data_IF_249834585924
#
_entry.id   IF_249834585924
#
_cell.length_a   1.000
_cell.length_b   1.000
_cell.length_c   1.000
_cell.angle_alpha   90.00
_cell.angle_beta   90.00
_cell.angle_gamma   90.00
#
_symmetry.space_group_name_H-M   'P 1'
#
loop_
_entity.id
_entity.type
_entity.pdbx_description
1 polymer ?
#
# COMPACT_ATOMS: atom_id res chain seq x y z
N UNK A 1 14.69 -0.61 -14.97
CA UNK A 1 13.89 -0.41 -15.97
C UNK A 1 12.65 -0.90 -16.38
N UNK A 2 11.21 -0.82 -15.49
CA UNK A 2 10.34 -1.45 -15.58
C UNK A 2 9.55 -1.02 -16.60
N UNK A 3 8.54 -2.12 -17.78
CA UNK A 3 7.89 -1.38 -18.73
C UNK A 3 6.54 -2.20 -18.31
N UNK A 4 5.31 -1.49 -18.55
CA UNK A 4 3.92 -1.88 -18.38
C UNK A 4 3.17 -1.26 -19.47
N UNK A 5 1.81 -1.71 -19.35
CA UNK A 5 1.25 -2.05 -20.76
C UNK A 5 -0.05 -1.69 -20.27
N UNK A 6 -0.91 -0.52 -21.18
CA UNK A 6 -2.50 -1.08 -21.27
C UNK A 6 -2.52 -2.13 -22.75
N UNK A 7 -3.33 -2.90 -22.32
CA UNK A 7 -3.86 -4.09 -23.80
C UNK A 7 -5.27 -4.11 -23.50
N UNK A 8 -5.51 -4.43 -24.73
CA UNK A 8 -7.07 -4.62 -24.92
C UNK A 8 -7.26 -6.23 -24.69
N UNK A 9 -8.42 -6.00 -24.04
CA UNK A 9 -8.92 -7.74 -23.33
C UNK A 9 -9.68 -8.19 -24.44
N UNK A 10 -10.03 -7.91 -25.49
CA UNK A 10 -10.83 -8.26 -25.91
C UNK A 10 -10.21 -9.04 -27.77
N UNK A 11 -8.72 -8.00 -27.41
CA UNK A 11 -8.47 -8.61 -29.27
C UNK A 11 -6.44 -8.62 -29.32
N UNK A 12 -5.99 -8.44 -27.61
CA UNK A 12 -4.92 -8.68 -27.04
C UNK A 12 -3.74 -7.12 -27.59
N UNK A 13 -4.22 -6.64 -28.40
CA UNK A 13 -3.62 -5.27 -29.01
C UNK A 13 -3.09 -4.47 -27.71
N UNK A 14 -2.05 -4.02 -28.04
CA UNK A 14 -1.58 -2.61 -27.15
C UNK A 14 -1.87 -1.37 -27.05
N UNK A 15 -2.95 -0.63 -25.81
CA UNK A 15 -3.38 0.48 -26.60
C UNK A 15 -2.55 1.37 -26.13
N UNK A 16 -1.20 1.24 -25.17
CA UNK A 16 -0.24 1.91 -24.60
C UNK A 16 0.66 1.10 -23.92
N UNK A 17 1.69 1.86 -23.49
CA UNK A 17 3.11 1.41 -23.02
C UNK A 17 3.89 2.48 -22.40
N UNK A 18 4.53 2.30 -21.51
CA UNK A 18 4.99 3.28 -20.40
C UNK A 18 6.09 2.37 -19.86
N UNK A 19 7.17 3.32 -19.65
CA UNK A 19 8.61 2.87 -18.62
C UNK A 19 8.40 3.68 -17.35
N UNK A 20 8.70 3.12 -16.35
CA UNK A 20 9.22 3.38 -14.55
C UNK A 20 10.26 3.66 -14.58
N UNK A 21 11.02 4.05 -13.84
CA UNK A 21 12.52 4.12 -13.72
C UNK A 21 12.99 3.02 -12.42
N UNK A 22 11.65 2.22 -11.76
CA UNK A 22 11.87 1.08 -10.42
C UNK A 22 10.74 0.22 -11.18
N UNK A 23 10.90 -1.13 -10.22
CA UNK A 23 9.74 -1.53 -10.91
C UNK A 23 8.84 -1.64 -9.73
N UNK A 24 7.81 -1.83 -10.26
CA UNK A 24 6.31 -1.88 -9.41
C UNK A 24 6.35 -3.28 -8.44
N UNK A 25 5.89 -3.09 -7.27
CA UNK A 25 5.91 -3.48 -6.30
C UNK A 25 5.23 -4.09 -5.45
N UNK A 26 3.68 -3.33 -5.69
CA UNK A 26 2.42 -3.58 -5.74
C UNK A 26 1.08 -4.17 -6.59
N UNK A 27 -0.02 -4.69 -5.97
CA UNK A 27 -0.67 -4.54 -6.53
C UNK A 27 -1.14 -3.57 -7.39
N UNK A 28 -1.66 -3.44 -8.29
CA UNK A 28 -2.59 -2.66 -8.89
C UNK A 28 -3.65 -2.33 -8.37
N UNK A 29 -4.46 -1.37 -8.08
CA UNK A 29 -6.08 -0.92 -7.42
C UNK A 29 -6.25 0.07 -8.71
N UNK A 30 -7.41 0.10 -9.03
CA UNK A 30 -8.07 1.26 -10.20
C UNK A 30 -9.29 1.42 -9.86
N UNK A 31 -9.75 2.57 -9.74
CA UNK A 31 -11.07 3.51 -9.58
C UNK A 31 -11.28 4.40 -10.62
N UNK A 32 -12.79 4.29 -11.67
CA UNK A 32 -12.89 5.38 -11.85
C UNK A 32 -11.97 5.24 -13.36
N UNK A 33 -11.28 6.35 -13.52
CA UNK A 33 -10.31 6.35 -14.69
C UNK A 33 -8.37 6.23 -14.36
N UNK A 34 -8.19 6.00 -12.84
CA UNK A 34 -7.36 6.14 -12.38
C UNK A 34 -6.88 4.83 -12.04
N UNK A 35 -5.83 4.64 -11.62
CA UNK A 35 -4.61 3.47 -11.53
C UNK A 35 -3.66 3.86 -10.50
N UNK A 36 -3.04 3.40 -9.08
CA UNK A 36 -2.52 3.28 -8.52
C UNK A 36 -1.56 1.98 -8.13
N UNK A 37 -0.52 2.15 -8.39
CA UNK A 37 0.83 1.12 -7.69
C UNK A 37 2.18 1.92 -7.12
N UNK A 38 2.43 1.08 -6.34
CA UNK A 38 3.45 1.51 -5.93
C UNK A 38 4.91 0.86 -6.07
N UNK A 39 6.00 1.33 -6.40
CA UNK A 39 7.52 0.88 -6.84
C UNK A 39 8.35 0.42 -5.53
N UNK A 40 9.79 -0.43 -5.80
CA UNK A 40 10.64 -0.60 -5.10
C UNK A 40 11.14 0.44 -4.32
N UNK A 41 10.88 1.68 -4.82
CA UNK A 41 11.55 2.97 -4.02
C UNK A 41 10.52 3.51 -3.11
N UNK A 42 9.80 2.69 -3.07
CA UNK A 42 8.16 3.41 -1.98
C UNK A 42 7.66 5.06 -2.47
N UNK A 43 7.65 4.71 -3.61
CA UNK A 43 6.97 5.74 -4.35
C UNK A 43 5.86 5.17 -4.90
N UNK A 44 4.18 5.73 -4.48
CA UNK A 44 2.54 5.81 -4.57
C UNK A 44 2.78 6.29 -6.16
N UNK A 45 2.26 5.99 -7.17
CA UNK A 45 2.12 6.65 -8.60
C UNK A 45 0.69 6.77 -8.64
N UNK A 46 0.03 7.60 -9.22
CA UNK A 46 -1.77 7.72 -9.41
C UNK A 46 -1.98 7.92 -11.29
N UNK A 47 -1.84 7.20 -12.10
CA UNK A 47 -2.02 7.39 -13.58
C UNK A 47 -3.40 7.30 -14.00
N UNK A 48 -3.24 7.83 -15.19
CA UNK A 48 -4.65 7.97 -16.01
C UNK A 48 -4.98 6.24 -16.52
N UNK A 49 -5.77 5.95 -16.52
CA UNK A 49 -5.75 4.66 -17.25
C UNK A 49 -5.87 5.16 -19.14
N UNK A 50 -6.24 6.07 -19.13
CA UNK A 50 -6.50 6.44 -20.57
C UNK A 50 -5.33 6.71 -21.46
N UNK A 51 -4.12 7.11 -20.79
CA UNK A 51 -2.76 7.08 -21.35
C UNK A 51 -1.84 6.92 -20.67
N UNK A 52 -1.80 6.50 -19.32
CA UNK A 52 -1.03 6.01 -18.41
C UNK A 52 -0.12 7.19 -18.50
N UNK A 53 -0.47 8.84 -17.95
CA UNK A 53 -0.06 9.89 -17.89
C UNK A 53 0.02 9.72 -16.06
N UNK A 54 1.16 9.93 -15.75
CA UNK A 54 1.04 10.67 -14.24
C UNK A 54 0.30 11.34 -13.82
N UNK A 55 -0.23 11.30 -13.01
CA UNK A 55 -1.24 12.05 -12.54
C UNK A 55 -1.06 12.58 -11.34
N UNK A 56 -0.20 12.36 -10.34
CA UNK A 56 0.47 13.22 -8.77
C UNK A 56 1.43 11.37 -8.27
N UNK A 57 1.85 11.64 -7.50
CA UNK A 57 3.47 10.58 -6.75
C UNK A 57 3.10 11.48 -5.62
N UNK A 58 3.76 10.01 -4.45
CA UNK A 58 3.80 10.10 -3.32
C UNK A 58 5.24 9.96 -3.15
N UNK A 59 5.92 9.58 -2.28
CA UNK A 59 7.21 9.03 -1.41
C UNK A 59 7.47 9.39 -0.23
N UNK A 60 7.29 8.34 -0.07
CA UNK A 60 7.71 7.50 1.26
C UNK A 60 9.36 7.63 1.90
N UNK A 61 9.54 7.44 3.23
CA UNK A 61 10.74 7.21 3.44
C UNK A 61 11.24 5.99 2.87
N UNK A 62 12.34 5.55 1.98
CA UNK A 62 13.08 4.60 1.81
C UNK A 62 14.48 4.02 2.53
N UNK A 63 14.41 2.72 2.86
CA UNK A 63 15.49 1.63 3.09
C UNK A 63 16.20 1.29 2.19
N UNK A 64 17.57 0.85 2.70
CA UNK A 64 18.89 0.41 1.48
C UNK A 64 18.30 -0.98 1.48
N UNK A 65 17.49 -1.42 2.23
CA UNK A 65 16.90 -3.26 1.67
C UNK A 65 15.51 -3.12 1.17
N UNK A 66 15.28 -3.64 0.09
CA UNK A 66 14.14 -4.29 -0.73
C UNK A 66 13.41 -4.89 -0.23
N UNK A 67 12.01 -4.77 0.08
CA UNK A 67 10.92 -5.72 0.52
C UNK A 67 10.96 -6.78 -0.96
N UNK A 68 10.98 -8.05 -0.71
CA UNK A 68 10.37 -8.63 -1.82
C UNK A 68 8.81 -9.50 -1.87
N UNK A 69 8.03 -8.39 -0.31
CA UNK A 69 6.71 -8.88 -0.20
C UNK A 69 6.33 -7.69 -0.67
N UNK A 70 5.20 -8.01 -1.74
CA UNK A 70 3.92 -6.97 -2.41
C UNK A 70 3.73 -6.33 -1.31
N UNK A 71 3.80 -4.63 -1.72
CA UNK A 71 3.20 -3.79 -1.01
C UNK A 71 1.66 -3.78 -1.10
N UNK A 72 0.90 -3.52 -0.11
CA UNK A 72 -0.31 -3.20 -0.04
C UNK A 72 -1.39 -2.12 -0.73
N UNK A 73 -2.12 -1.92 -0.86
CA UNK A 73 -2.72 -0.94 -1.43
C UNK A 73 -4.13 -0.79 -1.16
N UNK A 74 -5.12 -0.38 -0.36
CA UNK A 74 -6.41 0.26 -0.09
C UNK A 74 -7.14 1.22 -0.85
N UNK A 75 -8.10 1.54 -1.11
CA UNK A 75 -8.89 2.46 -1.74
C UNK A 75 -10.21 2.52 -0.74
N UNK A 76 -10.32 3.73 -0.26
CA UNK A 76 -11.68 3.83 0.62
C UNK A 76 -12.45 5.32 0.52
N UNK A 77 -12.99 5.56 -0.15
CA UNK A 77 -13.66 7.05 -0.61
C UNK A 77 -12.48 7.21 -1.24
N UNK A 78 -12.73 8.85 -0.64
CA UNK A 78 -11.34 9.41 -0.96
C UNK A 78 -9.87 9.20 -0.54
N UNK A 79 -9.85 8.37 0.26
CA UNK A 79 -8.63 7.85 0.64
C UNK A 79 -7.65 6.98 -0.16
N UNK A 80 -6.66 6.44 -0.15
CA UNK A 80 -5.72 5.46 -0.63
C UNK A 80 -4.53 5.37 0.51
N UNK A 81 -4.71 4.64 1.09
CA UNK A 81 -4.17 3.71 2.49
C UNK A 81 -2.79 2.89 1.87
N UNK A 82 -1.61 2.56 2.23
CA UNK A 82 -0.79 1.56 1.38
C UNK A 82 0.18 1.39 2.84
N UNK A 83 1.52 0.68 2.74
CA UNK A 83 1.70 0.04 3.40
C UNK A 83 3.28 0.43 2.67
N UNK A 84 4.46 0.51 2.87
CA UNK A 84 6.08 0.82 2.26
C UNK A 84 7.23 -0.18 3.25
N UNK A 85 7.92 -0.18 1.82
CA UNK A 85 8.88 -1.72 2.70
C UNK A 85 9.52 -1.66 3.91
N UNK A 86 9.50 -0.75 4.72
CA UNK A 86 9.89 -0.63 6.14
C UNK A 86 8.69 -0.88 6.81
N UNK A 87 7.08 -0.85 6.63
CA UNK A 87 5.91 -1.36 7.59
C UNK A 87 5.19 -0.09 7.88
N UNK A 88 5.58 1.31 7.27
CA UNK A 88 4.44 2.43 7.68
C UNK A 88 4.06 2.07 6.63
N UNK A 89 2.35 2.73 7.34
CA UNK A 89 1.12 3.07 7.11
C UNK A 89 0.94 4.20 6.85
N UNK A 90 0.33 4.67 5.50
CA UNK A 90 0.28 5.98 4.96
C UNK A 90 -1.04 5.72 4.29
N UNK A 91 -2.07 7.39 4.71
CA UNK A 91 -2.97 7.43 4.37
C UNK A 91 -2.62 9.06 3.21
N UNK A 92 -2.98 9.00 2.16
CA UNK A 92 -3.11 10.14 0.93
C UNK A 92 -4.83 10.40 0.35
N UNK A 93 -4.82 11.33 0.16
CA UNK A 93 -6.24 12.04 -0.74
C UNK A 93 -6.13 11.59 -1.69
N UNK A 94 -6.64 11.05 -2.21
CA UNK A 94 -6.81 10.20 -3.76
C UNK A 94 -6.30 10.83 -5.20
N UNK A 95 -7.40 12.54 -5.18
CA UNK A 95 -6.92 12.80 -5.86
C UNK A 95 -5.75 13.90 -6.84
N UNK A 96 -4.84 14.08 -5.37
CA UNK A 96 -4.11 15.27 -5.60
C UNK A 96 -3.26 14.31 -4.72
N UNK A 97 -3.21 13.20 -4.15
CA UNK A 97 -1.34 12.56 -3.27
C UNK A 97 -1.03 13.49 -2.19
N UNK A 98 -1.88 13.94 -1.49
CA UNK A 98 -1.61 14.73 -0.15
C UNK A 98 -2.03 14.05 0.88
N UNK A 99 -0.93 14.08 1.64
CA UNK A 99 -0.65 13.44 2.97
C UNK A 99 -1.88 13.57 3.80
N UNK A 100 -2.62 12.64 4.30
CA UNK A 100 -3.38 12.98 5.70
C UNK A 100 -3.00 12.50 7.03
N UNK A 101 -3.07 11.40 6.99
CA UNK A 101 -2.31 10.84 8.10
C UNK A 101 -0.91 9.84 7.61
N UNK A 102 0.25 9.70 8.54
CA UNK A 102 1.43 8.23 8.37
C UNK A 102 1.51 7.84 10.27
N UNK A 103 1.45 6.54 9.77
CA UNK A 103 2.14 5.68 10.72
C UNK A 103 3.13 5.31 10.88
N UNK A 104 4.26 5.70 12.00
CA UNK A 104 5.54 4.42 12.27
C UNK A 104 4.89 3.13 12.64
N UNK A 105 4.84 2.13 12.30
CA UNK A 105 4.51 0.91 12.62
C UNK A 105 5.56 0.06 13.58
N UNK A 106 6.76 1.04 13.50
CA UNK A 106 8.51 1.29 14.22
C UNK A 106 8.50 1.72 15.59
N UNK A 107 9.01 1.66 16.87
CA UNK A 107 9.04 1.99 17.94
C UNK A 107 10.62 2.65 17.14
N UNK A 108 11.13 3.59 17.86
CA UNK A 108 12.11 4.56 17.35
C UNK A 108 13.17 4.22 18.27
N UNK A 109 13.42 2.69 18.86
CA UNK A 109 14.29 2.06 18.96
C UNK A 109 15.47 0.69 18.19
N UNK A 110 16.58 1.64 17.54
CA UNK A 110 17.36 0.73 17.11
C UNK A 110 17.61 0.32 15.87
N UNK A 111 18.26 0.89 14.75
CA UNK A 111 18.25 0.64 12.87
C UNK A 111 18.46 -0.84 13.22
N UNK A 112 19.12 -1.83 13.92
CA UNK A 112 19.24 -3.30 13.62
C UNK A 112 17.54 -3.78 13.50
N UNK A 113 16.69 -3.37 14.36
CA UNK A 113 15.64 -4.35 14.34
C UNK A 113 14.43 -3.95 13.06
N UNK A 114 14.80 -2.82 12.31
CA UNK A 114 14.07 -2.33 11.33
C UNK A 114 14.23 -2.76 9.93
N UNK A 115 14.96 -3.58 9.72
CA UNK A 115 15.83 -4.30 8.72
C UNK A 115 14.82 -5.44 7.97
N UNK A 116 14.20 -6.13 9.15
CA UNK A 116 12.94 -7.29 8.58
C UNK A 116 11.46 -6.81 8.80
N UNK A 117 11.55 -5.43 9.14
CA UNK A 117 9.99 -5.54 9.61
C UNK A 117 9.05 -5.46 8.33
N UNK A 118 8.01 -5.91 8.76
CA UNK A 118 7.23 -6.43 6.89
C UNK A 118 6.00 -6.39 7.90
N UNK A 119 4.73 -6.00 6.79
CA UNK A 119 3.31 -5.81 7.54
C UNK A 119 2.69 -7.17 6.43
N UNK A 120 1.54 -7.52 6.67
CA UNK A 120 0.75 -8.40 6.17
C UNK A 120 0.14 -7.60 5.14
N UNK A 121 -0.70 -7.92 3.99
CA UNK A 121 -1.57 -7.27 3.22
C UNK A 121 -2.56 -6.08 4.36
N UNK A 122 -2.67 -5.39 3.87
CA UNK A 122 -3.74 -4.45 4.32
C UNK A 122 -5.34 -5.52 4.51
N UNK A 123 -6.16 -4.86 5.17
CA UNK A 123 -7.26 -5.10 5.09
C UNK A 123 -8.43 -4.01 5.56
N UNK A 124 -8.90 -3.69 4.31
CA UNK A 124 -10.25 -2.61 4.96
C UNK A 124 -11.65 -2.93 5.41
N UNK A 125 -12.39 -3.24 6.18
CA UNK A 125 -13.09 -3.31 6.81
C UNK A 125 -14.08 -2.25 7.18
N UNK A 126 -14.91 -1.58 7.07
CA UNK A 126 -15.22 -0.19 6.69
C UNK A 126 -14.88 0.88 6.99
N UNK A 127 -14.52 1.34 8.42
CA UNK A 127 -13.63 2.47 9.24
C UNK A 127 -12.64 2.33 9.81
N UNK A 128 -12.27 0.74 9.14
CA UNK A 128 -10.98 -0.13 10.13
C UNK A 128 -10.10 -0.97 8.89
N UNK A 129 -8.86 -0.23 9.24
CA UNK A 129 -7.33 -0.70 8.52
C UNK A 129 -7.29 -2.05 9.69
N UNK A 130 -7.02 -3.87 8.96
CA UNK A 130 -6.82 -4.75 9.66
C UNK A 130 -5.91 -5.07 9.21
N UNK A 131 -4.64 -5.88 9.92
CA UNK A 131 -3.32 -6.12 9.38
C UNK A 131 -2.74 -6.44 10.88
N UNK A 132 -1.50 -7.35 10.19
CA UNK A 132 -0.03 -8.00 11.38
C UNK A 132 1.03 -7.56 11.08
N UNK A 133 2.07 -7.73 11.50
CA UNK A 133 3.29 -7.66 11.30
C UNK A 133 4.55 -8.74 11.95
N UNK A 134 5.36 -8.54 11.52
CA UNK A 134 6.31 -10.04 11.63
C UNK A 134 6.99 -9.96 12.88
N UNK A 135 6.65 -8.59 13.72
CA UNK A 135 6.78 -9.00 15.17
C UNK A 135 5.85 -9.10 16.20
N UNK A 136 4.53 -10.21 15.94
CA UNK A 136 4.15 -11.50 16.61
C UNK A 136 2.73 -9.64 16.68
N UNK A 137 2.58 -8.90 16.07
CA UNK A 137 1.31 -7.70 16.40
C UNK A 137 0.72 -7.91 15.34
N UNK A 138 -1.16 -7.92 15.96
CA UNK A 138 -2.18 -7.86 15.34
C UNK A 138 -2.73 -6.32 15.35
N UNK A 139 -3.16 -5.53 14.36
CA UNK A 139 -3.33 -4.13 14.74
C UNK A 139 -5.43 -3.88 13.78
N UNK A 140 -5.79 -3.49 14.57
CA UNK A 140 -6.93 -2.51 14.31
C UNK A 140 -6.40 -0.60 14.09
N UNK A 141 -6.80 -0.09 12.99
CA UNK A 141 -6.00 1.10 13.33
C UNK A 141 -7.82 1.91 12.64
N UNK A 142 -8.05 3.01 13.05
CA UNK A 142 -8.68 3.99 12.42
C UNK A 142 -8.73 4.38 10.99
N UNK A 143 -9.51 3.87 10.24
CA UNK A 143 -9.14 4.77 8.75
C UNK A 143 -9.12 6.02 8.81
N UNK A 144 -9.78 7.17 9.17
CA UNK A 144 -10.01 8.49 9.13
C UNK A 144 -8.75 9.28 10.09
N UNK A 145 -8.56 8.75 10.57
CA UNK A 145 -7.03 9.22 11.53
C UNK A 145 -5.92 8.54 12.03
N UNK A 146 -5.86 7.03 11.61
CA UNK A 146 -4.88 5.76 11.68
C UNK A 146 -4.49 5.93 13.47
N UNK A 147 -5.55 6.65 14.15
CA UNK A 147 -5.14 5.76 15.42
C UNK A 147 -5.24 4.34 15.73
N UNK A 148 -4.57 4.12 16.82
CA UNK A 148 -5.14 2.15 17.32
C UNK A 148 -5.93 2.01 17.67
N UNK A 149 -6.78 1.56 17.13
CA UNK A 149 -7.84 0.98 18.19
C UNK A 149 -7.76 -0.18 18.76
N UNK A 150 -6.98 -1.31 18.26
CA UNK A 150 -6.51 -1.97 19.35
C UNK A 150 -5.01 -2.59 19.22
N UNK A 151 -4.22 -3.57 19.92
CA UNK A 151 -3.41 -4.72 19.40
C UNK A 151 -3.54 -5.59 19.98
N UNK A 152 -3.24 -6.65 19.47
CA UNK A 152 -2.79 -8.27 20.01
C UNK A 152 -1.57 -8.34 19.90
N UNK A 153 -1.31 -9.30 20.87
CA UNK A 153 -0.07 -10.37 20.12
C UNK A 153 -0.38 -11.76 19.38
N UNK A 154 -0.62 -11.55 18.16
CA UNK A 154 -1.07 -12.88 17.49
C UNK A 154 0.36 -12.98 16.33
N UNK A 155 0.94 -13.83 16.09
CA UNK A 155 1.95 -14.51 15.12
C UNK A 155 1.06 -14.96 14.02
N UNK A 156 0.52 -13.28 13.40
CA UNK A 156 0.16 -13.87 11.67
C UNK A 156 1.06 -13.01 10.93
N UNK A 157 1.07 -13.48 9.80
CA UNK A 157 1.74 -13.12 8.73
C UNK A 157 0.52 -12.96 7.13
N UNK A 158 -0.17 -13.69 7.11
CA UNK A 158 -1.16 -13.72 5.91
C UNK A 158 -1.83 -12.83 6.69
N UNK A 159 -2.63 -12.85 5.12
CA UNK A 159 -4.15 -11.54 5.14
C UNK A 159 -4.87 -11.99 5.79
N UNK A 160 -5.20 -10.92 6.92
CA UNK A 160 -6.38 -11.40 7.44
C UNK A 160 -7.10 -11.27 6.50
N UNK A 161 -8.62 -12.49 7.23
CA UNK A 161 -10.22 -12.17 6.11
C UNK A 161 -11.18 -11.99 7.64
N UNK A 162 -11.96 -10.51 7.20
CA UNK A 162 -12.56 -10.18 8.12
C UNK A 162 -14.22 -10.40 7.74
N UNK A 163 -15.18 -10.61 8.91
CA UNK A 163 -16.75 -10.59 8.01
C UNK A 163 -16.90 -9.62 9.64
N UNK A 164 -18.09 -9.92 9.84
CA UNK A 164 -18.74 -8.87 10.40
C UNK A 164 -18.66 -8.77 11.88
N UNK A 165 -17.93 -10.26 12.45
CA UNK A 165 -17.94 -9.81 13.92
C UNK A 165 -16.63 -11.05 14.00
N UNK A 166 -15.97 -11.50 13.21
CA UNK A 166 -14.96 -12.33 13.27
C UNK A 166 -14.05 -11.73 12.70
N UNK A 167 -12.32 -12.20 13.07
CA UNK A 167 -11.12 -12.19 12.32
C UNK A 167 -10.37 -13.17 12.33
N UNK A 168 -10.09 -13.76 10.64
CA UNK A 168 -9.30 -15.27 10.98
C UNK A 168 -8.02 -14.99 10.29
#
# INVERSE_FOLDING_TARGET
LSKYYSINKLTGKIIWSKINTSPFNSEIKIINDKFFVIDQENIIYCYSIKDGKQIWSYKTENFFIKTRKKLSIIINDNKIVFNNSIGDITALDINNGSLIWQIPTQNNQIYADTITLSTSSLVNDQEYIIFSNNKNEFYSLDLSNGFINWKQKINSFIRPIVTEKIIF
#
